data_IF_974912638471
#
_entry.id   IF_974912638471
#
_cell.length_a   1.000
_cell.length_b   1.000
_cell.length_c   1.000
_cell.angle_alpha   90.00
_cell.angle_beta   90.00
_cell.angle_gamma   90.00
#
_symmetry.space_group_name_H-M   'P 1'
#
loop_
_entity.id
_entity.type
_entity.pdbx_description
1 polymer ?
#
# COMPACT_ATOMS: atom_id res chain seq x y z
N UNK A 1 17.18 1.94 -2.67
CA UNK A 1 16.43 1.04 -3.92
C UNK A 1 14.93 1.08 -3.25
N UNK A 2 14.38 2.00 -3.74
CA UNK A 2 13.12 2.15 -3.41
C UNK A 2 12.05 0.87 -4.48
N UNK A 3 12.04 -0.26 -3.20
CA UNK A 3 10.81 -1.46 -3.78
C UNK A 3 9.19 -0.62 -4.02
N UNK A 4 8.65 -0.68 -5.10
CA UNK A 4 7.66 0.00 -5.44
C UNK A 4 6.47 -1.36 -5.39
N UNK A 5 6.30 -1.93 -4.32
CA UNK A 5 5.37 -2.35 -3.97
C UNK A 5 4.47 -1.93 -3.01
N UNK A 6 2.98 -2.15 -3.30
CA UNK A 6 2.08 -1.20 -3.06
C UNK A 6 1.77 -1.27 -1.19
N UNK A 7 2.96 -1.68 -0.89
CA UNK A 7 2.77 -2.47 0.81
C UNK A 7 4.34 -2.08 1.63
N UNK A 8 4.14 -1.79 2.63
CA UNK A 8 5.57 -1.70 3.66
C UNK A 8 5.37 -3.05 3.82
N UNK A 9 7.33 -2.71 3.95
CA UNK A 9 8.23 -3.87 4.19
C UNK A 9 8.11 -4.39 5.49
N UNK A 10 8.17 -5.39 5.93
CA UNK A 10 8.35 -5.59 7.36
C UNK A 10 9.49 -5.01 8.17
N UNK A 11 10.09 -4.45 7.65
CA UNK A 11 11.53 -3.18 8.08
C UNK A 11 10.89 -2.39 8.53
N UNK A 12 10.05 -1.13 6.84
CA UNK A 12 9.15 -0.32 7.74
C UNK A 12 7.98 -0.24 8.36
N UNK A 13 7.29 -1.82 8.66
CA UNK A 13 6.16 -1.38 9.13
C UNK A 13 6.97 -1.78 11.19
N UNK A 14 7.95 -2.43 10.97
CA UNK A 14 8.99 -2.16 12.34
C UNK A 14 8.90 -0.83 12.99
N UNK A 15 9.82 -0.19 11.88
CA UNK A 15 10.21 1.45 12.06
C UNK A 15 8.62 2.28 12.71
N UNK A 16 7.36 1.87 11.89
CA UNK A 16 6.21 2.27 12.37
C UNK A 16 5.84 2.00 13.36
N UNK A 17 6.07 1.03 13.91
CA UNK A 17 5.56 -0.21 15.17
C UNK A 17 6.26 0.50 16.25
N UNK A 18 7.46 1.02 16.05
CA UNK A 18 8.80 1.27 17.01
C UNK A 18 9.67 -0.24 17.30
N UNK A 19 9.63 -0.93 16.94
CA UNK A 19 10.00 -2.72 17.40
C UNK A 19 10.54 -3.16 16.53
N UNK A 20 11.28 -4.37 16.68
CA UNK A 20 12.28 -5.05 15.85
C UNK A 20 11.43 -6.04 14.80
N UNK A 21 11.90 -6.07 13.65
CA UNK A 21 11.69 -6.61 12.63
C UNK A 21 11.40 -8.03 12.67
N UNK A 22 10.39 -9.20 12.52
CA UNK A 22 9.96 -10.11 12.93
C UNK A 22 8.88 -10.14 14.10
N UNK A 23 8.68 -9.16 14.85
CA UNK A 23 7.61 -9.44 16.28
C UNK A 23 6.40 -9.30 16.17
N UNK A 24 6.02 -10.28 14.78
CA UNK A 24 4.69 -10.69 14.64
C UNK A 24 3.42 -9.94 15.25
N UNK A 25 3.53 -10.52 16.56
CA UNK A 25 2.31 -10.41 17.23
C UNK A 25 1.93 -8.88 17.87
N UNK A 26 3.69 -8.22 18.13
CA UNK A 26 3.63 -6.95 18.67
C UNK A 26 2.96 -5.90 17.29
N UNK A 27 3.55 -6.05 16.23
CA UNK A 27 3.31 -5.70 15.01
C UNK A 27 1.41 -5.55 14.90
N UNK A 28 0.74 -7.17 15.05
CA UNK A 28 -1.01 -7.34 15.18
C UNK A 28 -1.40 -6.50 16.10
N UNK A 29 -0.40 -6.50 17.16
CA UNK A 29 -1.67 -5.91 18.60
C UNK A 29 -1.42 -4.68 18.05
N UNK A 30 -0.25 -3.87 17.94
CA UNK A 30 -0.26 -2.37 17.60
C UNK A 30 -1.15 -1.96 16.73
N UNK A 31 -0.92 -2.84 15.18
CA UNK A 31 -2.05 -2.63 13.57
C UNK A 31 -3.59 -2.93 14.54
N UNK A 32 -3.92 -3.58 15.55
CA UNK A 32 -5.51 -3.47 15.91
C UNK A 32 -5.51 -2.76 16.78
N UNK A 33 -4.82 -2.35 17.54
CA UNK A 33 -5.32 -1.43 19.12
C UNK A 33 -5.36 0.19 18.18
N UNK A 34 -4.59 0.21 17.01
CA UNK A 34 -4.61 1.90 16.06
C UNK A 34 -5.84 1.78 14.95
N UNK A 35 -6.76 0.44 15.07
CA UNK A 35 -7.34 0.13 14.04
C UNK A 35 -6.77 -0.03 12.52
N UNK A 36 -5.69 -0.24 12.04
CA UNK A 36 -5.29 -0.44 11.07
C UNK A 36 -5.43 -1.26 10.13
N UNK A 37 -5.57 -1.43 8.83
CA UNK A 37 -6.44 -2.20 7.85
C UNK A 37 -4.44 -2.97 7.71
N UNK A 38 -4.55 -4.23 8.00
CA UNK A 38 -3.30 -4.88 7.06
C UNK A 38 -4.06 -6.56 6.23
N UNK A 39 -2.74 -6.62 5.74
CA UNK A 39 -2.76 -8.32 5.11
C UNK A 39 -2.10 -9.48 5.56
N UNK A 40 -1.88 -10.49 5.69
CA UNK A 40 -1.33 -11.53 6.03
C UNK A 40 -0.61 -11.71 4.52
N UNK A 41 0.73 -11.39 4.56
CA UNK A 41 1.78 -12.08 3.43
C UNK A 41 2.02 -13.63 3.64
N UNK A 42 2.76 -13.70 2.31
CA UNK A 42 3.28 -15.09 2.14
C UNK A 42 4.17 -15.93 3.28
N UNK A 43 4.72 -14.95 3.80
CA UNK A 43 5.71 -15.58 5.63
C UNK A 43 4.80 -15.27 6.47
N UNK A 44 3.49 -14.53 6.46
CA UNK A 44 2.94 -14.31 7.38
C UNK A 44 3.12 -13.51 8.47
N UNK A 45 4.11 -12.70 7.98
CA UNK A 45 3.91 -11.66 8.13
C UNK A 45 2.52 -10.34 8.18
N UNK A 46 2.33 -9.45 8.69
CA UNK A 46 1.38 -8.63 8.48
C UNK A 46 2.04 -7.18 7.35
N UNK A 47 1.31 -7.01 6.51
CA UNK A 47 1.38 -6.29 5.57
C UNK A 47 0.88 -4.42 5.32
N UNK A 48 0.52 -3.68 5.60
CA UNK A 48 0.20 -2.57 5.50
C UNK A 48 0.18 -1.84 3.96
N UNK A 49 -0.69 -1.28 3.72
CA UNK A 49 -0.56 -0.68 2.14
C UNK A 49 0.11 0.49 2.23
N UNK A 50 0.95 1.20 1.55
CA UNK A 50 1.95 2.48 1.73
C UNK A 50 0.64 3.45 1.48
N UNK A 51 -0.22 3.46 0.49
CA UNK A 51 -0.85 4.20 0.01
C UNK A 51 -2.21 4.76 1.82
N UNK A 52 -2.15 3.64 2.38
CA UNK A 52 -3.02 3.97 3.49
C UNK A 52 -2.37 4.28 4.66
N UNK A 53 -0.68 3.64 4.66
CA UNK A 53 0.05 4.40 5.85
C UNK A 53 0.36 6.41 5.30
N UNK A 54 0.35 6.06 4.43
CA UNK A 54 0.23 8.11 4.15
C UNK A 54 -0.65 8.44 4.43
N UNK A 55 -2.04 7.85 4.32
CA UNK A 55 -3.24 8.37 4.46
C UNK A 55 -3.30 8.53 6.01
N UNK A 56 -3.05 7.91 6.84
CA UNK A 56 -2.95 7.53 8.42
C UNK A 56 -2.00 8.68 8.69
N UNK A 57 -0.82 8.77 8.48
CA UNK A 57 -0.01 9.88 8.55
C UNK A 57 0.25 11.30 7.86
N UNK A 58 -0.97 11.59 7.23
CA UNK A 58 -0.97 12.45 6.68
C UNK A 58 0.31 12.90 5.31
N UNK A 59 1.19 12.09 5.33
CA UNK A 59 1.94 12.61 4.31
C UNK A 59 1.71 12.58 2.98
N UNK A 60 0.87 11.97 2.58
CA UNK A 60 -0.01 12.41 1.29
C UNK A 60 -1.10 12.99 1.54
N UNK A 61 -1.06 14.29 0.58
CA UNK A 61 -1.89 14.85 -0.42
C UNK A 61 -2.47 13.98 -1.31
N UNK A 62 -3.74 13.26 -2.00
CA UNK A 62 -3.26 12.72 -2.76
C UNK A 62 -2.57 11.95 -3.64
N UNK A 63 -1.90 10.77 -3.64
CA UNK A 63 -1.78 9.95 -4.92
C UNK A 63 -2.81 9.89 -5.77
N UNK A 64 -3.16 10.81 -6.57
CA UNK A 64 -3.62 10.78 -7.88
C UNK A 64 -3.77 9.57 -8.64
N UNK A 65 -5.00 9.06 -7.91
CA UNK A 65 -5.15 7.49 -8.74
C UNK A 65 -4.91 7.69 -9.98
N UNK A 66 -4.09 6.83 -10.35
CA UNK A 66 -3.55 6.56 -11.82
C UNK A 66 -5.07 5.90 -12.07
N UNK A 67 -5.86 6.75 -12.24
CA UNK A 67 -7.16 5.52 -13.45
C UNK A 67 -6.88 5.43 -14.40
N UNK A 68 -6.41 3.80 -14.50
CA UNK A 68 -6.92 2.75 -15.57
C UNK A 68 -6.71 3.68 -16.65
N UNK A 69 -5.13 3.44 -17.24
CA UNK A 69 -5.10 3.49 -18.79
C UNK A 69 -6.42 3.77 -19.46
N UNK A 70 -6.45 4.55 -20.57
CA UNK A 70 -6.48 4.58 -21.68
C UNK A 70 -8.47 4.29 -22.48
N UNK A 71 -8.83 5.50 -22.33
CA UNK A 71 -10.27 5.20 -22.86
C UNK A 71 -9.56 4.77 -24.29
N UNK A 72 -10.10 3.36 -24.75
CA UNK A 72 -9.46 3.08 -26.10
C UNK A 72 -9.69 3.71 -27.39
N UNK A 73 -9.14 4.06 -27.98
CA UNK A 73 -9.48 5.38 -29.08
C UNK A 73 -10.24 5.27 -29.79
N UNK A 74 -11.69 4.99 -29.56
CA UNK A 74 -12.53 4.52 -30.55
C UNK A 74 -12.45 5.39 -31.92
N UNK A 75 -12.06 6.27 -32.00
CA UNK A 75 -11.95 7.33 -33.35
C UNK A 75 -10.91 5.99 -34.19
N UNK A 76 -10.00 5.52 -34.23
CA UNK A 76 -9.45 4.46 -35.28
C UNK A 76 -10.43 3.83 -35.70
N UNK A 77 -11.07 3.28 -35.52
CA UNK A 77 -12.36 2.93 -36.48
C UNK A 77 -12.97 3.84 -37.56
N UNK A 78 -13.22 5.64 -37.29
CA UNK A 78 -13.97 6.34 -38.08
C UNK A 78 -12.75 6.11 -39.24
N UNK A 79 -12.95 5.31 -40.14
CA UNK A 79 -12.26 4.89 -41.74
C UNK A 79 -12.74 4.35 -42.85
N UNK A 80 -13.02 5.42 -43.59
CA UNK A 80 -13.72 4.74 -45.12
C UNK A 80 -15.57 4.53 -44.80
N UNK A 81 -15.86 6.10 -45.69
CA UNK A 81 -16.64 6.20 -46.77
C UNK A 81 -16.53 6.85 -47.67
#
# INVERSE_FOLDING_TARGET
MSTTTGYLSADELAELVDCKPNQRTRMVTWLRQRKWKFEVGSTGLPRVARAYHDRMMGITDEPKRQKYADEPNLKAFAGAH
#
